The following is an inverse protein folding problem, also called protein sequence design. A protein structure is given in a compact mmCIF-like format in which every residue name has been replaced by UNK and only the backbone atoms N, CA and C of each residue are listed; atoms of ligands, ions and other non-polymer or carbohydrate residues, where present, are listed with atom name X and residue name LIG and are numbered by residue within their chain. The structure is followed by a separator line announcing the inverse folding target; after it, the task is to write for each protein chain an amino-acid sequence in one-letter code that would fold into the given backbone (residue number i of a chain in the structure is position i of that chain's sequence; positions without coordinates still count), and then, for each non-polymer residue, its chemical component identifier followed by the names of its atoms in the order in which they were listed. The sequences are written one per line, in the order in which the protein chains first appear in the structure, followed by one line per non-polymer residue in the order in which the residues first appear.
data_IF_767419145709
#
_entry.id   IF_767419145709
#
_cell.length_a   1.000
_cell.length_b   1.000
_cell.length_c   1.000
_cell.angle_alpha   90.00
_cell.angle_beta   90.00
_cell.angle_gamma   90.00
#
_symmetry.space_group_name_H-M   'P 1'
#
loop_
_entity.id
_entity.type
_entity.pdbx_description
1 polymer ?
#
# COMPACT_ATOMS: atom_id res chain seq x y z
N UNK A 1 -1.92 9.22 23.72
CA UNK A 1 -0.76 8.38 23.16
C UNK A 1 -0.83 7.50 22.21
N UNK A 2 -0.08 7.16 20.99
CA UNK A 2 -0.41 6.26 20.24
C UNK A 2 -1.85 6.04 19.25
N UNK A 3 -2.15 7.25 18.89
CA UNK A 3 -3.18 6.88 17.91
C UNK A 3 -2.81 6.81 16.25
N UNK A 4 -1.23 6.63 16.00
CA UNK A 4 -0.68 6.69 15.40
C UNK A 4 -0.25 4.50 14.63
N UNK A 5 -0.33 4.66 15.99
CA UNK A 5 -0.15 2.93 16.07
C UNK A 5 -1.82 2.16 15.76
N UNK A 6 -2.65 2.87 16.31
CA UNK A 6 -4.27 2.31 15.68
C UNK A 6 -4.83 2.80 14.62
N UNK A 7 -3.94 3.74 14.19
CA UNK A 7 -4.53 4.26 12.54
C UNK A 7 -3.34 3.17 11.50
N UNK A 8 -2.23 2.41 12.05
CA UNK A 8 -1.84 1.52 11.21
C UNK A 8 -1.96 0.27 11.20
N UNK A 9 -2.83 -0.12 12.73
CA UNK A 9 -3.45 -1.24 12.57
C UNK A 9 -4.76 -1.35 11.66
N UNK A 10 -5.56 0.14 11.83
CA UNK A 10 -6.42 -0.22 11.09
C UNK A 10 -6.36 -0.16 9.17
N UNK A 11 -5.17 0.63 8.50
CA UNK A 11 -4.83 0.70 7.76
C UNK A 11 -4.70 -1.45 7.14
N UNK A 12 -3.70 -1.88 8.03
CA UNK A 12 -3.50 -2.78 7.48
C UNK A 12 -4.48 -3.88 7.72
N UNK A 13 -5.58 -3.71 8.40
CA UNK A 13 -6.60 -4.27 8.32
C UNK A 13 -7.50 -3.90 7.46
N UNK A 14 -7.49 -3.19 6.41
CA UNK A 14 -8.26 -2.64 5.33
C UNK A 14 -7.57 -2.45 4.33
N UNK A 15 -6.02 -3.11 3.89
CA UNK A 15 -5.28 -3.49 3.30
C UNK A 15 -5.60 -5.23 3.08
N UNK A 16 -5.43 -5.96 4.48
CA UNK A 16 -5.97 -7.13 4.16
C UNK A 16 -7.52 -7.51 3.47
N UNK A 17 -8.71 -6.45 3.57
CA UNK A 17 -9.87 -6.29 3.52
C UNK A 17 -9.59 -6.05 1.54
N UNK A 18 -9.09 -4.83 1.49
CA UNK A 18 -8.37 -4.72 0.08
C UNK A 18 -8.23 -5.72 -0.82
N UNK A 19 -6.94 -6.68 -0.63
CA UNK A 19 -6.56 -7.62 -0.99
C UNK A 19 -7.56 -8.69 -1.59
N UNK A 20 -8.27 -9.21 -0.28
CA UNK A 20 -9.38 -9.87 -0.41
C UNK A 20 -10.55 -9.73 -1.57
N UNK A 21 -11.14 -8.71 -1.64
CA UNK A 21 -11.76 -7.79 -2.48
C UNK A 21 -11.53 -7.61 -4.03
N UNK A 22 -10.22 -7.27 -4.11
CA UNK A 22 -9.23 -7.49 -5.14
C UNK A 22 -9.29 -8.88 -5.68
N UNK A 23 -9.12 -9.62 -5.29
CA UNK A 23 -9.60 -10.88 -5.98
C UNK A 23 -10.46 -11.65 -5.88
N UNK A 24 -11.63 -11.36 -5.59
CA UNK A 24 -13.00 -11.54 -5.64
C UNK A 24 -13.35 -10.86 -6.95
N UNK A 25 -12.84 -9.70 -6.92
CA UNK A 25 -13.53 -8.88 -8.61
C UNK A 25 -12.45 -9.63 -9.49
N UNK A 26 -11.31 -9.60 -10.14
CA UNK A 26 -10.68 -9.99 -10.60
C UNK A 26 -10.61 -11.44 -11.01
N UNK A 27 -11.86 -12.10 -10.14
CA UNK A 27 -12.49 -13.54 -10.63
C UNK A 27 -13.96 -12.99 -11.85
N UNK A 28 -14.56 -12.19 -11.53
CA UNK A 28 -15.44 -11.72 -12.13
C UNK A 28 -15.40 -10.78 -13.16
N UNK A 29 -14.43 -10.24 -13.66
CA UNK A 29 -13.91 -8.99 -14.52
C UNK A 29 -12.66 -8.56 -15.06
N UNK A 30 -12.02 -8.20 -15.35
CA UNK A 30 -10.81 -8.36 -16.01
C UNK A 30 -10.20 -7.15 -14.71
N UNK A 31 -9.11 -7.55 -15.02
CA UNK A 31 -7.85 -6.62 -13.92
C UNK A 31 -8.55 -4.74 -14.24
N UNK A 32 -8.10 -4.60 -15.60
CA UNK A 32 -8.41 -2.87 -16.04
C UNK A 32 -9.33 -2.61 -15.57
N UNK A 33 -10.91 -3.18 -15.73
CA UNK A 33 -12.04 -3.01 -15.22
C UNK A 33 -11.92 -3.18 -13.44
N UNK A 34 -11.49 -3.54 -13.04
CA UNK A 34 -10.97 -4.04 -11.12
C UNK A 34 -10.19 -2.16 -11.03
N UNK A 35 -9.45 -2.23 -11.95
CA UNK A 35 -8.33 -1.17 -11.32
C UNK A 35 -9.35 0.26 -11.85
N UNK A 36 -10.18 0.47 -12.90
CA UNK A 36 -10.97 1.28 -12.97
C UNK A 36 -11.94 1.63 -12.32
N UNK A 37 -12.72 0.61 -11.81
CA UNK A 37 -13.75 0.62 -10.61
C UNK A 37 -12.70 1.22 -8.81
N UNK A 38 -11.61 0.68 -8.85
CA UNK A 38 -11.04 1.05 -7.22
C UNK A 38 -10.41 2.96 -7.61
N UNK A 39 -10.36 2.84 -9.00
CA UNK A 39 -9.88 4.87 -8.85
C UNK A 39 -11.35 5.68 -8.69
N UNK A 40 -12.33 4.85 -9.05
CA UNK A 40 -13.44 5.50 -8.66
C UNK A 40 -13.74 5.63 -7.36
N UNK A 41 -13.59 4.17 -6.86
CA UNK A 41 -13.86 4.17 -5.32
C UNK A 41 -13.20 5.12 -4.37
N UNK A 42 -11.63 5.27 -5.16
CA UNK A 42 -10.92 6.03 -4.19
C UNK A 42 -10.74 7.50 -4.75
N UNK A 43 -11.32 8.21 -5.82
CA UNK A 43 -12.38 9.30 -5.94
C UNK A 43 -13.20 9.54 -4.99
N UNK A 44 -14.23 8.80 -4.81
CA UNK A 44 -15.68 8.88 -4.05
C UNK A 44 -15.34 9.03 -2.10
N UNK A 45 -14.02 8.44 -2.26
CA UNK A 45 -13.40 8.20 -0.42
C UNK A 45 -12.48 9.64 -0.49
N UNK A 46 -12.03 10.04 -1.48
CA UNK A 46 -11.44 11.71 -1.32
C UNK A 46 -12.26 12.11 -1.43
N UNK A 47 -13.36 12.57 -2.43
CA UNK A 47 -14.06 13.76 -2.14
C UNK A 47 -15.30 13.78 -0.89
N UNK A 48 -15.44 12.57 -0.46
CA UNK A 48 -15.92 12.31 0.58
C UNK A 48 -14.84 13.26 2.21
N UNK A 49 -14.01 12.46 2.18
CA UNK A 49 -13.15 13.34 3.01
C UNK A 49 -12.91 14.85 2.96
N UNK A 50 -12.53 15.43 1.48
CA UNK A 50 -12.72 16.14 1.62
C UNK A 50 -13.80 17.31 1.84
N UNK A 51 -15.23 17.10 1.49
CA UNK A 51 -16.22 17.15 1.97
C UNK A 51 -16.78 17.47 3.32
N UNK A 52 -16.20 16.42 4.17
CA UNK A 52 -16.66 16.33 5.73
C UNK A 52 -15.17 17.06 7.02
N UNK A 53 -14.69 17.60 5.81
CA UNK A 53 -13.05 18.01 6.80
C UNK A 53 -13.76 19.35 6.47
N UNK A 54 -13.49 20.43 7.74
CA UNK A 54 -13.40 21.47 8.11
C UNK A 54 -11.84 22.35 7.48
N UNK A 55 -10.75 21.09 6.99
CA UNK A 55 -9.91 21.28 7.02
C UNK A 55 -9.42 22.06 5.99
N UNK A 56 -8.90 23.45 6.30
CA UNK A 56 -8.06 24.27 5.03
C UNK A 56 -6.97 23.22 4.09
N UNK A 57 -7.27 23.30 2.66
CA UNK A 57 -6.16 22.79 1.79
C UNK A 57 -5.08 23.33 1.73
N UNK A 58 -3.57 23.07 2.13
CA UNK A 58 -2.78 23.79 2.01
C UNK A 58 -2.03 23.56 0.25
N UNK A 59 -2.10 24.51 -0.50
CA UNK A 59 -1.09 25.05 -1.43
C UNK A 59 0.44 24.69 -1.16
N UNK A 60 0.64 23.86 -1.08
CA UNK A 60 2.56 24.30 -0.73
C UNK A 60 3.32 23.56 -2.16
N UNK A 61 3.95 23.97 -2.73
CA UNK A 61 4.79 23.35 -4.00
C UNK A 61 5.72 22.39 -3.45
N UNK A 62 5.94 22.22 -2.24
CA UNK A 62 6.78 21.32 -2.17
C UNK A 62 6.34 20.14 -1.84
N UNK A 63 4.96 20.37 -0.86
CA UNK A 63 4.40 19.04 -0.34
C UNK A 63 3.47 18.41 -1.24
N UNK A 64 2.83 19.37 -2.48
CA UNK A 64 2.23 18.99 -3.17
C UNK A 64 2.99 18.38 -4.02
N UNK A 65 3.89 18.52 -4.63
CA UNK A 65 4.54 17.60 -5.72
C UNK A 65 4.98 16.38 -5.04
N UNK A 66 5.24 16.30 -3.70
CA UNK A 66 5.26 15.01 -3.09
C UNK A 66 3.72 14.27 -2.92
N UNK A 67 3.00 14.68 -2.52
CA UNK A 67 1.58 14.16 -2.21
C UNK A 67 1.05 13.62 -4.19
N UNK A 68 1.58 14.65 -5.19
CA UNK A 68 0.73 14.15 -6.51
C UNK A 68 2.02 12.15 -6.95
N UNK A 69 3.33 12.55 -6.67
CA UNK A 69 4.39 11.42 -6.79
C UNK A 69 3.45 10.30 -6.00
N UNK A 70 3.10 10.54 -4.25
CA UNK A 70 2.57 9.27 -3.78
C UNK A 70 1.11 8.45 -4.77
N UNK A 71 0.50 9.77 -5.29
CA UNK A 71 -0.89 9.65 -5.79
C UNK A 71 -0.35 8.48 -7.38
N UNK A 72 1.01 9.14 -8.19
CA UNK A 72 0.83 8.18 -9.01
C UNK A 72 1.64 7.15 -8.95
N UNK A 73 2.45 6.73 -7.85
CA UNK A 73 3.57 5.39 -7.29
C UNK A 73 1.80 4.67 -7.01
N UNK A 74 1.23 5.49 -5.99
CA UNK A 74 0.08 4.45 -5.87
C UNK A 74 -0.19 3.72 -6.34
N UNK A 75 -1.14 4.72 -7.55
CA UNK A 75 -1.84 4.11 -8.22
C UNK A 75 -1.33 2.81 -9.18
N UNK A 76 -0.22 3.49 -9.64
CA UNK A 76 0.44 2.61 -10.35
C UNK A 76 1.18 1.14 -9.73
N UNK A 77 1.66 0.95 -8.99
CA UNK A 77 1.19 -0.22 -7.58
C UNK A 77 -0.18 -0.82 -7.55
N UNK A 78 -1.12 -0.37 -7.69
CA UNK A 78 -2.64 -0.79 -7.36
C UNK A 78 -2.53 -1.15 -9.28
N UNK A 79 -2.13 -0.83 -10.14
CA UNK A 79 -2.83 -1.76 -11.51
C UNK A 79 -1.27 -2.99 -11.59
N UNK A 80 -0.41 -2.69 -11.22
CA UNK A 80 0.43 -4.04 -11.17
C UNK A 80 0.01 -5.18 -10.29
N UNK A 81 -1.09 -4.73 -8.69
CA UNK A 81 -1.16 -5.16 -8.10
C UNK A 81 -2.52 -5.98 -8.42
N UNK A 82 -2.94 -5.48 -8.79
CA UNK A 82 -4.73 -6.37 -9.55
C UNK A 82 -3.98 -6.89 -11.02
N UNK A 83 -3.37 -6.65 -11.70
CA UNK A 83 -2.94 -7.44 -12.83
C UNK A 83 -2.05 -8.68 -11.94
N UNK A 84 -1.41 -8.29 -10.92
CA UNK A 84 -0.69 -9.82 -10.16
C UNK A 84 -1.45 -10.98 -9.69
N UNK A 85 -2.61 -10.44 -8.53
CA UNK A 85 -3.88 -10.81 -7.79
C UNK A 85 -4.67 -11.51 -9.48
N UNK A 86 -4.65 -10.95 -10.00
CA UNK A 86 -5.80 -11.72 -11.31
C UNK A 86 -5.12 -13.15 -11.40
N UNK A 87 -3.61 -13.30 -11.89
CA UNK A 87 -3.34 -14.31 -12.32
C UNK A 87 -3.01 -15.21 -10.88
N UNK A 88 -2.36 -14.80 -10.29
CA UNK A 88 -2.20 -15.41 -8.75
C UNK A 88 -2.76 -16.08 -7.59
N UNK A 89 -2.06 -16.08 -6.65
CA UNK A 89 -2.72 -16.49 -5.46
C UNK A 89 -3.32 -15.45 -4.88
N UNK A 90 -4.29 -15.15 -3.90
CA UNK A 90 -4.01 -13.70 -3.32
C UNK A 90 -3.24 -13.97 -1.83
N UNK A 91 -3.02 -14.87 -1.54
CA UNK A 91 -2.09 -14.77 -0.19
C UNK A 91 -0.57 -14.77 -0.76
N UNK A 92 -0.26 -15.29 -1.76
CA UNK A 92 1.09 -15.15 -2.43
C UNK A 92 1.51 -13.70 -2.71
N UNK A 93 0.71 -13.40 -3.55
CA UNK A 93 0.62 -11.29 -3.70
C UNK A 93 0.56 -10.90 -2.95
N UNK A 94 -0.49 -10.49 -2.00
CA UNK A 94 -0.18 -10.26 -0.54
C UNK A 94 1.07 -10.11 0.12
N UNK A 95 1.44 -11.69 0.58
CA UNK A 95 2.88 -11.47 0.88
C UNK A 95 3.85 -10.99 0.48
N UNK A 96 3.68 -11.55 -1.02
CA UNK A 96 5.29 -10.57 -1.18
C UNK A 96 4.58 -8.67 -1.40
N UNK A 97 4.20 -8.03 -1.87
CA UNK A 97 3.59 -6.68 -1.58
C UNK A 97 3.70 -6.67 -0.44
N UNK A 98 3.09 -7.12 0.74
CA UNK A 98 3.82 -6.87 2.12
C UNK A 98 4.98 -6.45 2.49
N UNK A 99 6.20 -6.78 1.73
CA UNK A 99 7.67 -6.22 1.59
C UNK A 99 7.92 -5.08 1.41
N UNK A 100 6.99 -4.42 0.83
CA UNK A 100 7.05 -2.80 0.61
C UNK A 100 7.88 -2.03 1.57
N UNK A 101 7.98 -2.11 3.05
CA UNK A 101 8.35 -1.62 3.97
C UNK A 101 10.26 -2.14 3.90
N UNK A 102 10.16 -2.74 3.38
CA UNK A 102 12.21 -3.27 2.92
C UNK A 102 12.47 -1.95 1.90
N UNK A 103 11.74 -1.53 0.75
CA UNK A 103 12.29 -0.74 0.03
C UNK A 103 11.90 1.21 0.75
N UNK A 104 10.96 0.83 1.59
CA UNK A 104 10.89 2.07 2.34
C UNK A 104 12.07 2.57 3.07
N UNK A 105 12.55 1.50 3.87
CA UNK A 105 13.89 2.26 5.05
C UNK A 105 14.78 2.11 4.22
N UNK A 106 15.50 0.79 2.93
CA UNK A 106 16.24 1.45 2.03
C UNK A 106 16.41 2.91 1.75
N UNK A 107 15.48 3.53 1.59
CA UNK A 107 14.80 4.92 0.55
C UNK A 107 15.24 6.23 1.70
N UNK A 108 14.95 5.92 3.05
CA UNK A 108 15.05 6.51 4.67
C UNK A 108 16.19 6.05 5.10
N UNK A 109 16.59 5.23 4.78
CA UNK A 109 18.44 5.14 4.74
C UNK A 109 19.31 6.00 4.07
N UNK A 110 18.99 5.90 2.61
CA UNK A 110 19.80 6.57 2.13
C UNK A 110 19.29 8.06 1.77
N UNK A 111 18.27 8.64 1.74
CA UNK A 111 18.05 10.00 1.45
C UNK A 111 17.12 10.82 2.49
N UNK A 112 16.42 9.58 4.14
CA UNK A 112 16.66 10.40 5.05
C UNK A 112 17.74 10.30 6.37
N UNK A 113 18.38 9.61 5.72
CA UNK A 113 19.86 9.53 6.67
C UNK A 113 19.14 8.90 7.84
N UNK A 114 18.26 8.19 7.97
CA UNK A 114 17.91 7.37 8.59
C UNK A 114 19.28 6.26 9.65
N UNK A 115 19.09 6.22 10.94
CA UNK A 115 19.99 4.96 11.34
C UNK A 115 19.46 4.11 11.34
N UNK A 116 19.08 2.76 10.87
CA UNK A 116 18.69 1.32 11.07
C UNK A 116 19.30 1.15 12.23
N UNK A 117 17.80 0.66 13.87
CA UNK A 117 18.86 -0.10 14.58
C UNK A 117 18.70 -1.72 14.15
N UNK A 118 19.59 -2.46 14.41
CA UNK A 118 20.33 -3.31 14.64
C UNK A 118 19.04 -4.51 14.63
N UNK A 119 17.66 -4.08 15.49
CA UNK A 119 16.64 -5.42 15.89
C UNK A 119 15.52 -4.59 14.54
N UNK A 120 15.82 -3.62 14.06
CA UNK A 120 14.51 -3.31 12.34
C UNK A 120 15.62 -4.30 11.34
N UNK A 121 17.04 -4.05 11.67
CA UNK A 121 17.37 -5.33 10.33
C UNK A 121 17.09 -6.49 10.39
N UNK A 122 16.74 -7.33 11.53
CA UNK A 122 16.42 -8.58 11.59
C UNK A 122 15.15 -9.08 11.83
N UNK A 123 14.67 -7.49 11.59
CA UNK A 123 12.83 -8.23 11.61
C UNK A 123 12.58 -7.71 10.27
N UNK A 124 13.83 -7.20 9.46
CA UNK A 124 13.22 -6.99 8.00
C UNK A 124 13.80 -8.71 7.18
N UNK A 125 15.02 -9.11 7.97
CA UNK A 125 15.26 -10.67 7.32
C UNK A 125 14.55 -11.53 7.83
N UNK A 126 13.82 -11.33 8.94
CA UNK A 126 12.95 -12.57 9.07
C UNK A 126 11.35 -11.86 8.50
N UNK A 127 11.55 -11.37 7.89
CA UNK A 127 10.16 -10.80 6.92
C UNK A 127 10.09 -11.69 5.65
N UNK A 128 11.41 -11.56 5.21
CA UNK A 128 11.97 -12.07 3.96
C UNK A 128 12.07 -13.75 3.99
N UNK A 129 11.91 -14.06 4.98
CA UNK A 129 12.51 -15.58 5.55
C UNK A 129 10.92 -16.06 4.90
N UNK A 130 10.05 -15.20 5.81
CA UNK A 130 8.44 -16.06 6.03
C UNK A 130 8.02 -15.96 4.85
N UNK A 131 8.40 -15.02 3.88
CA UNK A 131 7.78 -14.93 2.52
C UNK A 131 8.05 -16.19 1.92
N UNK A 132 9.90 -16.40 1.30
CA UNK A 132 10.27 -17.84 1.09
C UNK A 132 9.35 -18.89 1.33
N UNK A 133 9.19 -19.45 2.85
CA UNK A 133 8.34 -20.43 3.41
C UNK A 133 7.09 -20.02 2.77
N UNK A 134 6.32 -19.22 2.68
CA UNK A 134 4.77 -18.84 2.27
C UNK A 134 4.84 -18.98 0.56
N UNK A 135 5.80 -18.42 0.50
CA UNK A 135 5.77 -18.96 -1.38
C UNK A 135 6.23 -20.51 -2.01
N UNK A 136 6.85 -21.31 -1.22
CA UNK A 136 7.10 -22.73 -1.42
C UNK A 136 5.93 -23.50 -0.89
N UNK A 137 5.01 -23.18 -0.05
CA UNK A 137 4.34 -24.07 0.10
C UNK A 137 2.50 -23.42 -0.65
#
# INVERSE_FOLDING_TARGET
MMSWLINALIATFLFGIWGFLSKLATISINSLSVFLFQMLGGVFVTLLAVGLSDIKIQYEWQGGSYGFLVGVTGMLATLFFTEAISQGSASIVSVITALSPVFTIGLAFVFLKESLSLLQGIGVILGLISIILLSLG
#
